data_IF_199993839614
#
_entry.id   IF_199993839614
#
_cell.length_a   1.000
_cell.length_b   1.000
_cell.length_c   1.000
_cell.angle_alpha   90.00
_cell.angle_beta   90.00
_cell.angle_gamma   90.00
#
_symmetry.space_group_name_H-M   'P 1'
#
loop_
_entity.id
_entity.type
_entity.pdbx_description
1 polymer ?
#
# COMPACT_ATOMS: atom_id res chain seq x y z
N UNK A 1 -21.83 -15.98 21.68
CA UNK A 1 -20.85 -16.42 20.64
C UNK A 1 -19.58 -15.54 20.51
N UNK A 2 -18.65 -14.92 21.30
CA UNK A 2 -17.67 -14.57 20.83
C UNK A 2 -17.20 -14.47 19.52
N UNK A 3 -17.10 -13.64 18.57
CA UNK A 3 -17.39 -13.68 16.97
C UNK A 3 -15.83 -13.69 16.91
N UNK A 4 -14.54 -14.96 16.55
CA UNK A 4 -13.70 -15.24 16.46
C UNK A 4 -12.99 -14.88 15.74
N UNK A 5 -12.92 -13.51 14.82
CA UNK A 5 -12.57 -12.82 14.00
C UNK A 5 -12.25 -11.72 14.39
N UNK A 6 -11.51 -10.64 13.83
CA UNK A 6 -10.97 -9.51 14.33
C UNK A 6 -11.36 -8.75 12.87
N UNK A 7 -12.37 -7.65 12.40
CA UNK A 7 -12.69 -6.91 11.69
C UNK A 7 -11.44 -5.50 11.54
N UNK A 8 -10.88 -4.87 10.50
CA UNK A 8 -10.36 -4.47 10.50
C UNK A 8 -10.50 -3.48 9.12
N UNK A 9 -10.66 -1.88 9.80
CA UNK A 9 -10.84 -0.82 8.89
C UNK A 9 -9.97 -0.18 8.46
N UNK A 10 -9.70 0.29 7.07
CA UNK A 10 -8.63 1.09 6.17
C UNK A 10 -8.86 2.71 7.29
N UNK A 11 -7.66 2.85 7.65
CA UNK A 11 -7.38 4.10 8.40
C UNK A 11 -6.04 5.45 7.79
N UNK A 12 -5.28 5.89 8.50
CA UNK A 12 -3.80 6.04 7.91
C UNK A 12 -2.94 5.25 6.88
N UNK A 13 -2.00 6.01 5.91
CA UNK A 13 -1.34 5.21 5.52
C UNK A 13 -0.38 3.91 6.33
N UNK A 14 0.07 4.67 7.16
CA UNK A 14 1.12 3.54 8.20
C UNK A 14 0.40 2.36 8.96
N UNK A 15 -0.61 3.07 9.42
CA UNK A 15 -1.48 1.77 9.88
C UNK A 15 -2.06 0.59 8.67
N UNK A 16 -2.06 1.40 7.20
CA UNK A 16 -2.90 0.51 6.26
C UNK A 16 -1.65 -0.59 6.12
N UNK A 17 -0.18 -0.20 5.45
CA UNK A 17 0.58 -0.41 5.04
C UNK A 17 1.20 -1.16 6.60
N UNK A 18 0.81 -1.21 7.49
CA UNK A 18 1.11 -2.50 8.49
C UNK A 18 0.22 -3.56 8.35
N UNK A 19 -1.05 -2.97 8.15
CA UNK A 19 -1.77 -4.13 8.06
C UNK A 19 -1.50 -5.36 6.48
N UNK A 20 -1.40 -4.41 5.32
CA UNK A 20 -1.07 -4.98 4.27
C UNK A 20 0.20 -5.73 4.50
N UNK A 21 1.52 -5.22 4.86
CA UNK A 21 2.41 -5.64 5.61
C UNK A 21 2.87 -7.24 6.60
N UNK A 22 2.01 -6.80 7.44
CA UNK A 22 1.23 -7.94 8.18
C UNK A 22 0.98 -9.74 6.91
N UNK A 23 -0.26 -8.98 6.54
CA UNK A 23 -0.68 -10.08 5.57
C UNK A 23 0.23 -10.55 4.58
N UNK A 24 1.27 -9.72 4.09
CA UNK A 24 2.33 -9.94 3.11
C UNK A 24 3.22 -11.05 3.67
N UNK A 25 3.47 -10.60 4.76
CA UNK A 25 4.23 -11.75 6.16
C UNK A 25 3.88 -12.94 6.08
N UNK A 26 2.33 -13.32 5.96
CA UNK A 26 1.39 -14.58 6.46
C UNK A 26 1.74 -15.01 5.44
N UNK A 27 1.75 -14.85 4.12
CA UNK A 27 2.38 -15.48 2.73
C UNK A 27 3.55 -15.78 2.65
N UNK A 28 4.27 -14.67 3.47
CA UNK A 28 5.82 -15.37 2.67
C UNK A 28 6.15 -16.46 3.92
N UNK A 29 6.30 -16.16 5.36
CA UNK A 29 6.53 -17.00 6.28
C UNK A 29 5.18 -18.32 6.89
N UNK A 30 4.40 -18.44 6.12
CA UNK A 30 3.36 -19.41 7.26
C UNK A 30 2.67 -19.79 5.90
N UNK A 31 2.31 -19.18 4.80
CA UNK A 31 1.86 -19.67 3.32
C UNK A 31 0.29 -20.09 3.62
N UNK A 32 -0.04 -18.82 4.83
CA UNK A 32 -1.45 -19.09 5.01
C UNK A 32 -2.23 -17.79 4.31
N UNK A 33 -2.59 -17.83 3.06
CA UNK A 33 -3.01 -16.65 2.32
C UNK A 33 -4.99 -16.78 2.61
N UNK A 34 -5.23 -17.92 3.27
CA UNK A 34 -6.70 -18.26 3.32
C UNK A 34 -7.55 -18.06 4.74
N UNK A 35 -6.09 -17.46 5.71
CA UNK A 35 -6.57 -16.85 6.92
C UNK A 35 -6.74 -15.52 6.77
N UNK A 36 -7.10 -15.01 6.21
CA UNK A 36 -7.94 -13.39 5.60
C UNK A 36 -8.92 -13.58 4.57
N UNK A 37 -9.83 -12.40 4.94
CA UNK A 37 -10.94 -12.56 3.53
C UNK A 37 -11.16 -10.74 3.60
N UNK A 38 -10.23 -10.25 2.08
CA UNK A 38 -10.39 -8.78 1.78
C UNK A 38 -11.86 -8.46 1.07
N UNK A 39 -12.62 -7.72 1.81
CA UNK A 39 -14.14 -7.76 1.68
C UNK A 39 -13.98 -6.57 0.62
N UNK A 40 -15.36 -6.44 -0.11
CA UNK A 40 -15.89 -5.83 -0.87
C UNK A 40 -15.82 -4.11 -0.48
N UNK A 41 -16.72 -4.17 0.94
CA UNK A 41 -17.02 -3.40 1.66
C UNK A 41 -15.47 -2.25 2.08
N UNK A 42 -14.59 -2.52 1.93
CA UNK A 42 -13.28 -2.45 1.94
C UNK A 42 -12.61 -2.83 3.41
N UNK A 43 -13.21 -3.05 4.00
CA UNK A 43 -12.92 -4.43 5.60
C UNK A 43 -11.61 -5.72 5.00
N UNK A 44 -11.45 -6.20 6.12
CA UNK A 44 -10.35 -7.13 6.06
C UNK A 44 -10.93 -8.20 7.29
N UNK A 45 -11.21 -9.51 7.04
CA UNK A 45 -11.56 -10.05 8.66
C UNK A 45 -10.65 -11.03 8.37
N UNK A 46 -9.88 -11.07 9.86
CA UNK A 46 -8.70 -12.28 9.53
C UNK A 46 -9.44 -13.24 11.09
N UNK A 47 -9.06 -14.44 11.15
CA UNK A 47 -9.30 -15.20 12.27
C UNK A 47 -8.07 -14.75 13.07
N UNK A 48 -9.01 -14.87 14.64
CA UNK A 48 -8.02 -14.33 15.84
C UNK A 48 -7.26 -15.61 15.92
N UNK A 49 -7.82 -17.47 15.61
CA UNK A 49 -6.32 -18.33 16.12
C UNK A 49 -5.25 -17.94 14.87
N UNK A 50 -5.28 -17.06 13.56
CA UNK A 50 -4.00 -16.97 13.45
C UNK A 50 -2.77 -16.25 14.08
N UNK A 51 -2.89 -15.77 15.44
CA UNK A 51 -1.64 -15.22 16.31
C UNK A 51 -1.52 -16.70 16.90
N UNK A 52 -2.21 -17.64 17.14
CA UNK A 52 -1.74 -18.64 17.96
C UNK A 52 -1.12 -20.02 16.74
N UNK A 53 -1.31 -19.61 15.89
CA UNK A 53 -0.32 -20.54 14.94
C UNK A 53 0.45 -19.45 14.33
N UNK A 54 1.23 -18.52 14.13
CA UNK A 54 2.43 -18.22 14.02
C UNK A 54 3.88 -18.30 14.74
N UNK A 55 4.55 -18.91 13.52
CA UNK A 55 6.06 -18.84 14.34
C UNK A 55 6.41 -17.95 14.42
N UNK A 56 6.61 -17.24 16.04
CA UNK A 56 6.87 -16.12 16.45
C UNK A 56 8.55 -16.72 15.97
N UNK A 57 9.42 -17.33 16.52
CA UNK A 57 10.53 -17.73 16.52
C UNK A 57 11.42 -17.71 15.28
N UNK A 58 10.47 -18.53 13.86
CA UNK A 58 11.07 -18.09 13.12
C UNK A 58 10.64 -16.42 12.41
N UNK A 59 9.86 -16.34 12.33
CA UNK A 59 9.86 -14.78 11.92
C UNK A 59 10.70 -13.81 12.27
N UNK A 60 10.81 -14.01 13.75
CA UNK A 60 11.41 -12.66 14.16
C UNK A 60 13.30 -12.50 14.80
N UNK A 61 13.40 -14.01 15.24
CA UNK A 61 14.88 -14.59 15.59
C UNK A 61 15.56 -14.87 14.50
N UNK A 62 14.88 -15.84 13.49
CA UNK A 62 15.75 -16.77 12.73
C UNK A 62 15.72 -15.63 10.90
N UNK A 63 14.23 -15.90 10.33
CA UNK A 63 14.40 -15.09 9.61
C UNK A 63 14.18 -13.71 9.19
N UNK A 64 14.22 -12.92 10.29
CA UNK A 64 14.47 -11.77 10.56
C UNK A 64 13.53 -10.44 10.01
N UNK A 65 12.03 -11.15 9.59
CA UNK A 65 11.22 -9.98 8.87
C UNK A 65 10.86 -9.10 9.19
N UNK A 66 11.43 -8.79 10.45
CA UNK A 66 11.43 -7.26 11.60
C UNK A 66 12.60 -7.57 12.10
N UNK A 67 13.71 -6.58 12.02
CA UNK A 67 14.46 -6.28 13.27
C UNK A 67 13.67 -5.02 13.99
N UNK A 68 13.48 -6.00 15.46
CA UNK A 68 12.54 -5.71 16.20
C UNK A 68 13.65 -5.58 17.99
N UNK A 69 14.58 -6.56 17.74
CA UNK A 69 15.79 -6.23 19.05
C UNK A 69 16.69 -4.97 19.24
N UNK A 70 16.83 -4.50 20.25
CA UNK A 70 18.09 -3.40 20.09
C UNK A 70 17.86 -2.08 19.85
N UNK A 71 19.20 -1.50 18.92
CA UNK A 71 19.04 -0.54 18.48
C UNK A 71 19.10 -0.56 16.75
N UNK A 72 17.84 -1.42 16.34
CA UNK A 72 17.52 -1.68 14.73
C UNK A 72 17.40 -0.10 14.63
N UNK A 73 17.56 0.16 13.20
CA UNK A 73 17.68 1.52 12.55
C UNK A 73 16.18 1.60 11.81
N UNK A 74 15.12 0.50 12.48
CA UNK A 74 13.46 0.97 12.10
C UNK A 74 12.58 1.12 13.48
N UNK A 75 12.99 -0.05 14.18
CA UNK A 75 12.38 0.03 15.65
C UNK A 75 13.34 -0.12 16.71
N UNK A 76 13.76 0.83 17.06
CA UNK A 76 14.43 0.91 17.82
C UNK A 76 13.92 0.62 19.58
N UNK A 77 14.84 -0.46 19.42
CA UNK A 77 14.42 -1.07 21.49
C UNK A 77 13.05 -1.07 21.24
N UNK A 78 12.18 -1.92 20.27
CA UNK A 78 10.99 -2.19 20.65
C UNK A 78 11.07 -3.42 21.42
N UNK A 79 12.19 -4.46 21.41
CA UNK A 79 12.15 -5.27 22.08
C UNK A 79 13.64 -5.29 22.78
N UNK A 80 14.04 -5.51 23.74
CA UNK A 80 15.30 -5.61 24.42
C UNK A 80 16.28 -7.00 24.33
N UNK A 81 17.18 -6.87 24.10
CA UNK A 81 18.51 -8.09 23.81
C UNK A 81 18.04 -9.43 24.70
N UNK A 82 17.71 -8.97 26.38
CA UNK A 82 17.60 -10.69 26.88
C UNK A 82 16.34 -11.35 26.58
N UNK A 83 16.86 -12.75 26.56
CA UNK A 83 15.77 -13.49 26.32
C UNK A 83 14.68 -13.79 27.17
N UNK A 84 14.33 -13.25 28.21
CA UNK A 84 13.54 -13.50 28.67
C UNK A 84 12.28 -12.37 28.09
N UNK A 85 12.78 -11.60 27.34
CA UNK A 85 12.29 -10.54 26.36
C UNK A 85 11.66 -11.24 25.07
N UNK A 86 12.52 -12.21 24.59
CA UNK A 86 12.10 -12.95 23.18
C UNK A 86 10.81 -13.59 23.99
N UNK A 87 11.34 -14.37 25.20
CA UNK A 87 9.93 -15.01 25.08
C UNK A 87 8.66 -14.96 25.83
N UNK A 88 8.99 -13.26 26.58
CA UNK A 88 7.88 -12.33 26.60
C UNK A 88 7.44 -11.74 25.15
N UNK A 89 7.66 -11.48 24.33
CA UNK A 89 7.33 -11.02 22.83
C UNK A 89 6.27 -12.35 21.96
N UNK A 90 7.07 -13.62 22.67
CA UNK A 90 5.99 -15.07 22.28
C UNK A 90 4.62 -14.98 22.61
N UNK A 91 4.95 -14.74 24.24
CA UNK A 91 3.26 -14.37 24.63
C UNK A 91 2.59 -13.74 24.61
N UNK A 92 3.26 -12.82 24.12
CA UNK A 92 2.40 -11.50 23.69
C UNK A 92 1.68 -11.89 22.34
N UNK A 93 2.66 -12.20 21.24
CA UNK A 93 2.04 -12.41 20.02
C UNK A 93 0.93 -13.52 20.09
N UNK A 94 1.04 -14.65 20.63
CA UNK A 94 0.46 -15.63 20.72
C UNK A 94 -0.82 -15.62 21.58
N UNK A 95 -1.00 -14.79 21.96
CA UNK A 95 -2.26 -14.48 22.70
C UNK A 95 -3.16 -12.38 22.38
N UNK A 96 -2.17 -12.51 21.45
CA UNK A 96 -2.88 -11.26 20.39
C UNK A 96 -4.57 -11.50 20.23
N UNK A 97 -4.60 -12.85 19.99
CA UNK A 97 -6.21 -13.41 19.69
C UNK A 97 -7.18 -13.51 20.81
N UNK A 98 -6.56 -12.71 21.46
CA UNK A 98 -7.82 -12.61 23.15
C UNK A 98 -8.42 -11.32 22.91
N UNK A 99 -7.72 -10.15 22.19
CA UNK A 99 -8.28 -8.71 22.24
C UNK A 99 -9.36 -8.80 21.73
N UNK A 100 -10.15 -7.53 22.85
CA UNK A 100 -11.25 -7.71 22.18
C UNK A 100 -11.52 -5.70 22.48
N UNK A 101 -13.07 -5.50 21.72
CA UNK A 101 -13.31 -4.18 22.17
C UNK A 101 -13.58 -4.02 23.56
N UNK A 102 -12.60 -3.18 24.20
CA UNK A 102 -13.68 -2.61 25.77
C UNK A 102 -13.46 -1.16 26.01
N UNK A 103 -14.86 -0.95 25.99
CA UNK A 103 -15.60 0.17 25.88
C UNK A 103 -15.34 1.78 26.48
N UNK A 104 -14.54 1.59 28.20
CA UNK A 104 -14.59 2.10 29.00
C UNK A 104 -12.69 2.60 28.48
N UNK A 105 -12.46 2.09 27.36
CA UNK A 105 -10.56 2.27 26.65
C UNK A 105 -10.80 3.29 26.02
N UNK A 106 -9.62 3.87 26.39
CA UNK A 106 -9.38 4.97 25.39
C UNK A 106 -8.77 4.53 24.16
N UNK A 107 -9.18 5.09 22.75
CA UNK A 107 -9.15 4.71 21.45
C UNK A 107 -7.82 4.94 21.12
N UNK A 108 -7.46 3.68 20.16
CA UNK A 108 -6.02 3.40 19.49
C UNK A 108 -6.09 4.93 19.03
N UNK A 109 -5.33 5.90 18.73
CA UNK A 109 -4.60 6.65 18.04
C UNK A 109 -3.96 6.25 16.64
N UNK A 110 -3.95 4.75 16.37
CA UNK A 110 -3.58 4.46 15.17
C UNK A 110 -4.69 3.82 14.60
N UNK A 111 -5.85 2.85 14.58
CA UNK A 111 -6.46 2.23 14.32
C UNK A 111 -7.76 2.99 14.40
N UNK A 112 -7.83 3.76 15.96
CA UNK A 112 -9.16 4.19 16.14
C UNK A 112 -10.21 3.64 17.18
N UNK A 113 -9.66 2.14 17.16
CA UNK A 113 -10.42 0.86 18.34
C UNK A 113 -10.23 1.12 19.24
N UNK A 114 -11.21 0.54 20.18
CA UNK A 114 -10.58 -0.16 21.73
C UNK A 114 -10.30 -1.00 22.44
N UNK A 115 -9.45 -1.73 21.46
CA UNK A 115 -8.85 -3.51 21.75
C UNK A 115 -7.59 -3.41 22.23
N UNK A 116 -7.87 -4.26 23.38
CA UNK A 116 -7.13 -4.45 24.59
C UNK A 116 -7.09 -5.68 25.04
N UNK A 117 -6.26 -5.92 26.18
CA UNK A 117 -6.95 -7.10 26.78
C UNK A 117 -6.98 -6.92 28.06
N UNK A 118 -8.27 -7.26 28.72
CA UNK A 118 -8.85 -7.33 29.60
C UNK A 118 -8.12 -7.73 30.66
N UNK A 119 -8.05 -7.36 32.41
CA UNK A 119 -7.28 -7.78 33.06
C UNK A 119 -7.52 -8.86 33.44
N UNK A 120 -8.59 -10.05 33.18
CA UNK A 120 -8.46 -11.13 33.23
C UNK A 120 -7.52 -12.15 32.01
N UNK A 121 -7.45 -11.22 31.51
CA UNK A 121 -6.47 -11.68 30.36
C UNK A 121 -4.81 -11.87 30.19
N UNK A 122 -4.80 -10.90 31.17
CA UNK A 122 -3.52 -10.45 31.39
C UNK A 122 -3.26 -11.59 32.58
N UNK A 123 -3.66 -11.28 33.24
CA UNK A 123 -3.85 -12.51 34.69
C UNK A 123 -3.34 -13.54 34.34
N UNK A 124 -4.43 -14.11 33.42
CA UNK A 124 -4.40 -15.79 32.66
C UNK A 124 -3.39 -15.66 32.02
N UNK A 125 -2.23 -14.99 31.29
CA UNK A 125 -1.43 -14.78 30.15
C UNK A 125 -0.20 -14.90 31.38
N UNK A 126 -0.12 -14.35 32.39
CA UNK A 126 0.67 -14.01 33.94
C UNK A 126 0.80 -15.61 33.97
N UNK A 127 -0.03 -16.01 34.42
CA UNK A 127 -0.37 -17.58 35.25
C UNK A 127 0.16 -18.48 34.07
N UNK A 128 0.63 -18.66 32.71
CA UNK A 128 1.31 -19.55 31.99
C UNK A 128 2.62 -18.95 32.11
N UNK A 129 3.12 -18.02 32.40
CA UNK A 129 4.18 -17.55 32.54
C UNK A 129 5.23 -18.34 34.12
N UNK A 130 5.48 -19.41 34.10
CA UNK A 130 5.94 -19.88 35.05
C UNK A 130 7.32 -19.07 35.73
N UNK A 131 7.65 -18.22 35.20
CA UNK A 131 9.35 -17.52 35.45
C UNK A 131 8.99 -16.21 35.48
N UNK A 132 9.21 -15.81 36.67
CA UNK A 132 9.24 -14.08 37.48
C UNK A 132 9.70 -13.53 36.55
N UNK A 133 11.01 -13.80 35.69
CA UNK A 133 11.73 -13.10 35.06
C UNK A 133 11.07 -12.87 33.88
N UNK A 134 10.65 -13.28 33.16
CA UNK A 134 9.72 -13.53 31.72
C UNK A 134 8.51 -12.40 32.03
N UNK A 135 7.52 -13.15 33.41
CA UNK A 135 6.41 -11.94 33.57
C UNK A 135 7.01 -10.75 34.10
N UNK A 136 7.96 -10.17 34.46
CA UNK A 136 8.30 -8.56 34.44
C UNK A 136 8.99 -8.03 33.67
N UNK A 137 9.40 -9.04 32.30
CA UNK A 137 9.35 -8.82 31.06
C UNK A 137 8.79 -8.40 30.10
N UNK A 138 7.22 -9.06 30.61
CA UNK A 138 6.05 -9.14 29.27
C UNK A 138 5.61 -8.16 29.86
N UNK A 139 5.24 -7.70 31.42
CA UNK A 139 4.56 -6.57 32.02
C UNK A 139 5.57 -4.71 31.18
N UNK A 140 6.83 -5.27 31.56
CA UNK A 140 7.55 -3.99 31.05
C UNK A 140 7.66 -4.30 29.60
N UNK A 141 7.26 -4.53 29.25
CA UNK A 141 7.02 -4.67 26.94
C UNK A 141 5.73 -4.30 27.00
N UNK A 142 4.51 -4.93 27.58
CA UNK A 142 2.92 -4.28 27.34
C UNK A 142 3.35 -3.02 27.73
N UNK A 143 3.39 -2.66 28.98
CA UNK A 143 3.89 -1.27 29.24
C UNK A 143 4.59 0.26 28.30
N UNK A 144 6.24 -0.38 27.40
CA UNK A 144 6.58 0.03 26.52
C UNK A 144 5.75 0.28 25.25
N UNK A 145 5.04 -0.58 24.74
CA UNK A 145 4.56 -0.76 23.48
C UNK A 145 3.18 -0.10 23.09
N UNK A 146 2.86 0.70 24.70
CA UNK A 146 1.00 0.84 24.95
C UNK A 146 1.27 2.73 24.00
N UNK A 147 2.18 3.37 24.09
CA UNK A 147 2.59 4.10 23.42
C UNK A 147 3.19 4.53 22.17
N UNK A 148 2.68 5.30 21.19
CA UNK A 148 3.14 5.54 19.91
C UNK A 148 4.56 6.22 20.03
N UNK A 149 6.29 5.89 19.50
CA UNK A 149 7.51 6.39 20.45
C UNK A 149 8.07 5.69 18.94
N UNK A 150 9.49 5.84 18.88
CA UNK A 150 10.48 5.62 17.86
C UNK A 150 10.86 4.27 18.25
N UNK A 151 10.24 3.50 19.16
CA UNK A 151 10.19 1.50 19.25
C UNK A 151 9.01 1.52 18.15
N UNK A 152 8.31 1.95 17.83
CA UNK A 152 7.08 1.60 16.64
C UNK A 152 7.68 1.99 15.17
N UNK A 153 8.30 3.02 15.60
CA UNK A 153 8.90 3.51 13.72
C UNK A 153 10.11 4.97 14.51
N UNK A 154 10.99 4.22 13.63
CA UNK A 154 12.64 5.25 14.16
C UNK A 154 12.60 6.83 13.59
N UNK A 155 11.47 7.00 12.05
CA UNK A 155 11.78 7.69 11.42
C UNK A 155 10.25 8.63 12.08
N UNK A 156 9.30 8.04 12.14
CA UNK A 156 7.77 8.56 12.61
C UNK A 156 7.57 8.91 13.84
N UNK A 157 8.16 8.03 14.86
CA UNK A 157 7.73 8.07 16.24
C UNK A 157 8.36 8.89 16.88
N UNK A 158 8.07 9.70 17.72
CA UNK A 158 8.85 10.95 19.22
C UNK A 158 9.35 9.93 19.33
N UNK A 159 10.97 10.93 19.67
CA UNK A 159 11.87 10.32 20.67
C UNK A 159 11.33 11.33 22.14
N UNK A 160 11.80 9.94 23.44
CA UNK A 160 11.60 11.27 24.60
C UNK A 160 12.62 12.32 24.81
N UNK A 161 12.48 13.55 24.46
CA UNK A 161 13.37 14.66 25.03
C UNK A 161 14.16 14.80 23.82
N UNK A 162 13.89 14.51 22.08
CA UNK A 162 13.69 15.27 21.11
C UNK A 162 12.87 16.18 20.57
N UNK A 163 13.45 17.36 20.05
CA UNK A 163 12.22 18.66 19.88
C UNK A 163 12.41 18.15 18.33
N UNK A 164 11.78 18.59 17.15
CA UNK A 164 10.69 18.61 17.77
C UNK A 164 9.49 17.40 17.75
N UNK A 165 8.72 17.72 18.60
CA UNK A 165 7.16 16.52 19.65
C UNK A 165 6.57 17.16 18.21
N UNK A 166 5.90 16.39 17.40
CA UNK A 166 4.91 16.13 16.16
C UNK A 166 3.47 16.67 16.66
N UNK A 167 2.91 16.55 17.80
CA UNK A 167 1.95 17.03 18.53
C UNK A 167 2.41 18.28 19.14
N UNK A 168 1.24 19.30 18.18
CA UNK A 168 1.41 20.67 18.75
C UNK A 168 0.33 20.61 20.39
N UNK A 169 0.16 19.90 20.54
CA UNK A 169 -0.65 20.15 22.05
C UNK A 169 0.10 19.63 23.23
N UNK A 170 1.35 19.62 23.05
CA UNK A 170 2.55 19.30 24.10
C UNK A 170 2.64 17.89 24.92
N UNK A 171 1.63 16.95 23.84
CA UNK A 171 1.77 15.28 23.90
C UNK A 171 2.78 15.17 23.51
N UNK A 172 3.40 13.99 24.45
CA UNK A 172 5.05 13.60 23.12
C UNK A 172 4.36 12.21 22.57
N UNK A 173 3.39 11.58 22.84
CA UNK A 173 2.81 10.40 21.99
C UNK A 173 1.05 10.09 22.22
N UNK A 174 0.79 9.04 21.15
CA UNK A 174 -0.30 8.78 21.12
C UNK A 174 -0.93 7.50 21.86
N UNK A 175 -2.02 6.72 22.27
CA UNK A 175 -1.88 5.68 22.78
C UNK A 175 -2.10 4.64 21.42
N UNK A 176 -1.44 3.52 21.48
CA UNK A 176 -1.64 2.97 20.50
C UNK A 176 -1.86 1.18 21.42
N UNK A 177 -3.10 0.13 20.44
CA UNK A 177 -3.72 -0.92 20.90
C UNK A 177 -2.99 -1.93 21.00
N UNK A 178 -2.91 -2.88 21.89
CA UNK A 178 -1.46 -4.34 21.02
C UNK A 178 -1.64 -4.76 20.32
N UNK A 179 -2.83 -4.80 19.10
CA UNK A 179 -2.90 -5.21 17.86
C UNK A 179 -2.15 -4.44 16.88
N UNK A 180 -2.22 -3.13 17.23
CA UNK A 180 -1.42 -2.33 16.28
C UNK A 180 -0.05 -2.01 16.36
N UNK A 181 0.67 -2.03 17.57
CA UNK A 181 1.80 -2.02 18.83
C UNK A 181 2.30 -3.69 17.55
N UNK A 182 1.74 -4.21 17.45
CA UNK A 182 2.40 -5.65 16.87
C UNK A 182 2.00 -5.81 15.43
N UNK A 183 1.10 -4.96 14.84
CA UNK A 183 0.96 -4.72 13.24
C UNK A 183 1.90 -3.62 12.59
N UNK A 184 2.40 -2.08 13.59
CA UNK A 184 3.28 -1.70 12.99
C UNK A 184 4.96 -2.16 12.37
N UNK A 185 5.56 -3.24 13.19
CA UNK A 185 6.67 -3.75 12.89
C UNK A 185 6.71 -4.08 11.30
N UNK A 186 5.89 -4.68 10.75
CA UNK A 186 5.28 -4.83 9.39
C UNK A 186 4.85 -4.01 8.37
N UNK A 187 5.06 -3.01 8.40
CA UNK A 187 4.89 -2.11 7.75
C UNK A 187 5.76 -2.03 6.44
N UNK A 188 6.68 -2.04 6.30
CA UNK A 188 8.06 -1.85 5.35
C UNK A 188 7.86 -3.28 4.22
N UNK A 189 6.83 -4.11 4.88
CA UNK A 189 6.88 -5.89 3.81
C UNK A 189 5.74 -5.34 3.04
N UNK A 190 5.03 -4.03 3.03
CA UNK A 190 3.92 -3.67 1.88
C UNK A 190 4.20 -2.42 0.87
N UNK A 191 6.40 -2.15 1.58
CA UNK A 191 6.47 -1.06 0.62
C UNK A 191 7.20 -1.74 -0.77
N UNK A 192 7.07 -0.85 -1.76
CA UNK A 192 8.30 -1.64 -2.95
C UNK A 192 9.27 -0.53 -3.10
N UNK A 193 10.59 -1.39 -3.09
CA UNK A 193 11.81 -0.56 -3.03
C UNK A 193 11.92 -0.22 -4.70
N UNK A 194 12.56 1.12 -4.58
CA UNK A 194 13.03 1.49 -6.38
C UNK A 194 14.79 1.33 -6.06
N UNK A 195 14.82 1.44 -7.43
CA UNK A 195 16.08 1.41 -7.47
C UNK A 195 17.21 2.60 -6.93
N UNK A 196 16.06 3.46 -6.71
CA UNK A 196 16.85 4.80 -6.23
C UNK A 196 16.64 4.57 -4.87
N UNK A 197 16.34 3.53 -4.02
CA UNK A 197 16.38 2.75 -2.75
C UNK A 197 15.09 3.97 -2.11
N UNK A 198 14.26 4.57 -3.17
CA UNK A 198 13.47 4.96 -2.40
C UNK A 198 12.19 3.93 -2.05
N UNK A 199 10.84 3.95 -1.48
CA UNK A 199 10.19 3.25 -0.96
C UNK A 199 8.86 3.79 -1.80
N UNK A 200 7.99 2.83 -1.96
CA UNK A 200 6.55 3.36 -2.75
C UNK A 200 5.56 2.13 -1.86
N UNK A 201 4.28 2.85 -1.73
CA UNK A 201 3.17 2.08 -1.42
C UNK A 201 1.76 2.89 -1.68
N UNK A 202 0.86 2.00 -2.74
CA UNK A 202 -0.21 2.77 -2.84
C UNK A 202 -1.47 2.64 -1.62
N UNK A 203 -1.85 3.85 -1.29
CA UNK A 203 -2.84 3.49 -0.03
C UNK A 203 -4.04 3.99 -0.74
N UNK A 204 -5.33 3.73 -0.40
CA UNK A 204 -6.57 3.48 -0.86
C UNK A 204 -7.46 3.27 0.28
N UNK A 205 -8.82 3.41 0.40
CA UNK A 205 -10.20 2.94 0.95
C UNK A 205 -10.33 1.71 1.50
N UNK A 206 -9.83 0.83 0.92
CA UNK A 206 -10.40 -0.57 0.80
C UNK A 206 -8.73 -1.31 0.49
N UNK A 207 -9.13 -2.57 1.71
CA UNK A 207 -7.43 -3.16 1.84
C UNK A 207 -7.42 -4.37 0.67
N UNK A 208 -8.85 -4.14 -0.14
CA UNK A 208 -8.95 -5.15 -0.83
C UNK A 208 -8.42 -4.45 -1.93
N UNK A 209 -8.45 -3.40 -2.51
CA UNK A 209 -7.90 -2.59 -3.34
C UNK A 209 -6.12 -1.94 -3.24
N UNK A 210 -5.87 -2.17 -1.76
CA UNK A 210 -4.54 -1.80 -1.36
C UNK A 210 -3.57 -3.23 -1.85
N UNK A 211 -4.72 -3.95 -1.22
CA UNK A 211 -3.45 -5.52 -1.42
C UNK A 211 -3.37 -6.12 -2.99
N UNK A 212 -4.37 -5.70 -3.98
CA UNK A 212 -4.47 -5.73 -5.34
C UNK A 212 -3.15 -4.66 -6.07
N UNK A 213 -3.28 -4.06 -5.70
CA UNK A 213 -2.68 -2.58 -6.45
C UNK A 213 -1.21 -2.62 -6.24
N UNK A 214 -0.98 -3.02 -4.57
CA UNK A 214 0.66 -2.95 -4.13
C UNK A 214 1.10 -4.44 -5.01
N UNK A 215 0.75 -5.43 -4.95
CA UNK A 215 0.80 -6.62 -6.16
C UNK A 215 1.33 -6.28 -7.10
N UNK A 216 0.63 -5.96 -7.31
CA UNK A 216 0.87 -5.14 -9.19
C UNK A 216 1.47 -4.36 -9.46
N UNK A 217 1.83 -3.08 -8.52
CA UNK A 217 3.23 -2.54 -8.53
C UNK A 217 4.56 -3.13 -8.84
N UNK A 218 4.38 -3.97 -7.98
CA UNK A 218 5.75 -4.95 -7.31
C UNK A 218 6.14 -5.24 -8.99
N UNK A 219 5.37 -6.00 -9.42
CA UNK A 219 5.49 -7.14 -10.57
C UNK A 219 5.33 -6.19 -12.06
N UNK A 220 4.60 -4.89 -12.14
CA UNK A 220 5.30 -4.07 -12.96
C UNK A 220 6.36 -3.31 -12.83
N UNK A 221 7.00 -2.57 -11.72
CA UNK A 221 8.09 -2.08 -11.00
C UNK A 221 9.43 -3.31 -12.23
N UNK A 222 9.14 -4.20 -11.01
CA UNK A 222 10.23 -5.45 -11.93
C UNK A 222 10.43 -5.59 -13.55
N UNK A 223 9.70 -5.66 -14.18
CA UNK A 223 9.35 -5.72 -15.44
C UNK A 223 9.88 -3.69 -16.34
N UNK A 224 8.86 -2.83 -15.83
CA UNK A 224 9.53 -1.67 -16.86
C UNK A 224 10.39 -0.90 -15.98
N UNK A 225 10.71 -0.71 -14.81
CA UNK A 225 12.11 -0.38 -14.05
C UNK A 225 12.23 1.36 -14.49
N UNK A 226 11.28 1.84 -15.20
CA UNK A 226 12.15 3.01 -15.81
C UNK A 226 10.79 4.23 -15.53
N UNK A 227 9.29 3.48 -14.78
CA UNK A 227 8.46 4.27 -14.46
C UNK A 227 8.41 5.50 -13.53
N UNK A 228 8.07 6.47 -13.55
CA UNK A 228 7.74 7.50 -12.44
C UNK A 228 6.96 7.16 -11.66
N UNK A 229 6.69 7.55 -10.39
CA UNK A 229 5.88 7.58 -9.92
C UNK A 229 4.26 7.86 -10.40
N UNK A 230 4.40 9.09 -11.01
CA UNK A 230 2.77 9.49 -11.60
C UNK A 230 2.47 8.02 -12.62
N UNK A 231 3.43 7.71 -13.67
CA UNK A 231 3.26 6.48 -13.97
C UNK A 231 2.45 5.16 -13.75
N UNK A 232 3.18 4.97 -12.66
CA UNK A 232 3.27 4.05 -12.09
C UNK A 232 1.09 3.62 -11.35
N UNK A 233 1.10 5.21 -10.92
CA UNK A 233 -0.11 5.34 -10.36
C UNK A 233 -1.04 5.15 -11.33
N UNK A 234 -1.20 5.90 -12.43
CA UNK A 234 -1.98 5.73 -13.78
C UNK A 234 -2.01 4.02 -14.00
N UNK A 235 -0.89 3.63 -14.54
CA UNK A 235 -0.78 2.27 -14.92
C UNK A 235 -1.51 1.01 -13.74
N UNK A 236 -1.36 1.49 -12.21
CA UNK A 236 -2.30 0.91 -11.59
C UNK A 236 -3.31 1.28 -11.52
N UNK A 237 -4.29 2.24 -11.28
CA UNK A 237 -5.66 2.59 -11.95
C UNK A 237 -6.20 1.88 -13.28
N UNK A 238 -5.40 1.92 -14.19
CA UNK A 238 -6.19 1.39 -15.21
C UNK A 238 -6.46 -0.51 -15.05
N UNK A 239 -5.39 -1.15 -14.12
CA UNK A 239 -5.15 -2.39 -14.37
C UNK A 239 -6.31 -2.33 -13.39
N UNK A 240 -6.32 -1.59 -12.25
CA UNK A 240 -7.63 -1.76 -11.46
C UNK A 240 -8.50 -1.75 -12.20
N UNK A 241 -9.01 -0.68 -13.12
CA UNK A 241 -9.98 -0.23 -14.01
C UNK A 241 -10.42 -2.05 -14.71
N UNK A 242 -9.92 -2.11 -14.95
CA UNK A 242 -9.77 -3.47 -15.99
C UNK A 242 -9.92 -4.79 -15.38
N UNK A 243 -9.62 -5.01 -13.94
CA UNK A 243 -9.73 -6.56 -13.39
C UNK A 243 -10.03 -6.45 -12.26
N UNK A 244 -10.05 -5.66 -11.28
CA UNK A 244 -11.02 -5.40 -10.27
C UNK A 244 -12.43 -5.24 -10.95
N UNK A 245 -13.56 -5.96 -10.41
CA UNK A 245 -14.87 -5.37 -10.92
C UNK A 245 -15.56 -4.61 -9.92
N UNK A 246 -14.71 -4.03 -9.01
CA UNK A 246 -15.05 -3.15 -8.40
C UNK A 246 -16.15 -1.65 -8.93
N UNK A 247 -17.16 -2.15 -8.07
CA UNK A 247 -18.03 -0.48 -8.47
C UNK A 247 -17.57 0.23 -7.38
N UNK A 248 -16.57 1.05 -8.10
CA UNK A 248 -15.90 1.96 -6.82
C UNK A 248 -16.67 3.03 -7.28
N UNK A 249 -17.37 3.34 -6.16
CA UNK A 249 -18.35 4.73 -6.18
C UNK A 249 -17.36 6.14 -6.25
N UNK A 250 -17.24 7.08 -6.80
CA UNK A 250 -16.33 8.19 -6.87
C UNK A 250 -15.65 8.57 -5.85
N UNK A 251 -16.07 8.14 -4.54
CA UNK A 251 -15.67 8.75 -3.52
C UNK A 251 -14.42 7.58 -3.04
N UNK A 252 -14.40 6.01 -3.41
CA UNK A 252 -13.15 5.56 -3.09
C UNK A 252 -11.86 5.85 -4.11
N UNK A 253 -12.25 6.68 -4.97
CA UNK A 253 -10.96 6.90 -5.94
C UNK A 253 -10.16 8.56 -5.95
N UNK A 254 -11.35 9.07 -4.78
CA UNK A 254 -10.56 10.36 -4.40
C UNK A 254 -9.52 9.97 -3.41
N UNK A 255 -9.43 9.30 -3.15
CA UNK A 255 -8.64 9.02 -1.87
C UNK A 255 -6.89 7.81 -1.89
N UNK A 256 -7.13 7.61 -3.64
CA UNK A 256 -6.32 6.50 -3.90
C UNK A 256 -4.65 7.50 -4.01
N UNK A 257 -3.81 7.61 -3.26
CA UNK A 257 -2.56 7.85 -3.65
C UNK A 257 -1.10 6.75 -2.84
N UNK A 258 -0.43 7.60 -3.88
CA UNK A 258 1.18 6.86 -3.54
C UNK A 258 2.07 8.00 -2.28
N UNK A 259 2.01 6.71 -1.78
CA UNK A 259 3.46 7.35 -0.62
C UNK A 259 4.53 6.87 -0.94
N UNK A 260 5.39 7.64 -1.08
CA UNK A 260 6.74 7.60 -1.23
C UNK A 260 7.63 7.96 0.17
N UNK A 261 8.71 6.81 0.03
CA UNK A 261 9.51 7.24 1.71
C UNK A 261 10.72 7.07 0.53
N UNK A 262 11.19 8.49 1.14
CA UNK A 262 13.29 8.77 -0.08
C UNK A 262 13.82 9.70 1.42
N UNK A 263 15.06 9.31 1.54
CA UNK A 263 16.19 10.27 2.31
C UNK A 263 15.59 10.55 3.54
N UNK A 264 14.67 9.60 4.58
CA UNK A 264 14.11 9.98 5.72
C UNK A 264 13.03 10.66 5.66
N UNK A 265 12.23 10.90 4.09
CA UNK A 265 11.03 12.02 4.09
C UNK A 265 10.06 10.84 3.86
N UNK A 266 8.69 11.61 4.02
CA UNK A 266 7.72 10.43 3.58
C UNK A 266 6.93 11.76 2.74
N UNK A 267 6.65 11.20 1.70
CA UNK A 267 5.61 12.18 0.57
C UNK A 267 4.35 11.40 0.24
N UNK A 268 3.46 12.29 0.17
CA UNK A 268 2.30 11.97 -1.05
C UNK A 268 2.01 12.40 -2.28
N UNK A 269 1.99 11.70 -3.41
CA UNK A 269 0.94 11.89 -4.81
C UNK A 269 -0.42 11.40 -4.57
N UNK A 270 -1.06 12.31 -4.86
CA UNK A 270 -2.47 12.17 -5.49
C UNK A 270 -2.41 12.79 -7.05
N UNK A 271 -3.20 11.94 -7.74
CA UNK A 271 -3.83 12.56 -9.15
C UNK A 271 -4.40 13.03 -8.83
N UNK A 272 -4.67 14.15 -10.01
CA UNK A 272 -5.98 15.41 -10.23
C UNK A 272 -7.37 14.07 -9.96
N UNK A 273 -8.37 14.79 -10.09
CA UNK A 273 -9.73 13.78 -9.57
C UNK A 273 -9.89 13.68 -11.15
N UNK A 274 -9.76 14.58 -11.92
CA UNK A 274 -10.71 14.43 -13.39
C UNK A 274 -9.98 12.98 -13.94
N UNK A 275 -8.15 13.07 -14.07
CA UNK A 275 -7.62 12.32 -14.33
C UNK A 275 -7.61 10.56 -13.87
N UNK A 276 -8.15 10.60 -12.44
CA UNK A 276 -8.58 9.52 -12.16
C UNK A 276 -9.72 8.89 -11.92
N UNK A 277 -10.87 9.67 -12.20
CA UNK A 277 -12.27 9.35 -12.90
C UNK A 277 -11.97 8.60 -14.49
N UNK A 278 -11.30 9.46 -15.27
CA UNK A 278 -10.75 9.14 -16.71
C UNK A 278 -9.92 7.90 -16.61
N UNK A 279 -9.11 7.78 -16.09
CA UNK A 279 -8.16 6.47 -16.00
C UNK A 279 -9.17 4.98 -15.37
N UNK A 280 -10.12 5.57 -14.45
CA UNK A 280 -11.00 4.31 -14.34
C UNK A 280 -12.15 3.59 -14.72
N UNK A 281 -11.85 4.59 -16.49
CA UNK A 281 -13.37 4.81 -16.86
C UNK A 281 -12.88 2.89 -18.11
N UNK A 282 -13.43 2.18 -17.88
CA UNK A 282 -13.21 0.90 -18.43
C UNK A 282 -13.14 0.87 -19.89
N UNK A 283 -13.70 1.62 -20.66
CA UNK A 283 -13.28 2.03 -22.20
C UNK A 283 -12.23 2.69 -22.15
N UNK A 284 -11.73 3.75 -21.71
CA UNK A 284 -10.52 4.80 -21.48
C UNK A 284 -9.22 3.47 -21.01
N UNK A 285 -9.39 3.04 -19.99
CA UNK A 285 -8.45 1.96 -20.03
C UNK A 285 -8.46 0.72 -20.43
N UNK A 286 -9.62 0.44 -21.35
CA UNK A 286 -9.48 -0.70 -21.96
C UNK A 286 -8.53 -0.19 -23.34
N UNK A 287 -8.55 1.58 -23.65
CA UNK A 287 -8.19 1.67 -25.03
C UNK A 287 -6.75 1.72 -24.39
N UNK A 288 -6.25 2.15 -23.23
CA UNK A 288 -4.80 2.48 -22.72
C UNK A 288 -4.32 1.55 -22.30
N UNK A 289 -4.45 0.43 -22.31
CA UNK A 289 -4.18 -0.61 -22.10
C UNK A 289 -3.88 -1.69 -23.50
N UNK A 290 -4.41 -1.47 -24.28
CA UNK A 290 -4.50 -1.65 -25.29
C UNK A 290 -3.16 -1.27 -26.58
N UNK A 291 -3.44 -0.30 -26.05
CA UNK A 291 -2.01 0.83 -27.15
C UNK A 291 -0.56 0.42 -26.43
N UNK A 292 -0.56 0.46 -25.08
CA UNK A 292 0.55 0.10 -24.11
C UNK A 292 1.59 1.38 -23.87
N UNK A 293 1.55 2.48 -24.96
CA UNK A 293 2.52 3.39 -24.99
C UNK A 293 2.30 4.30 -23.86
N UNK A 294 3.89 3.83 -23.16
CA UNK A 294 3.83 5.08 -21.90
C UNK A 294 4.12 6.46 -22.75
N UNK A 295 4.58 6.89 -23.10
CA UNK A 295 4.16 7.67 -24.49
C UNK A 295 2.56 8.92 -24.27
N UNK A 296 1.81 7.89 -24.66
CA UNK A 296 0.00 8.02 -24.57
C UNK A 296 -0.30 8.04 -23.50
N UNK A 297 0.28 7.46 -22.53
CA UNK A 297 -0.03 7.23 -21.01
C UNK A 297 -0.06 8.62 -20.51
N UNK A 298 1.33 9.21 -20.67
CA UNK A 298 1.90 10.37 -19.78
C UNK A 298 1.26 11.92 -20.52
N UNK A 299 0.58 11.64 -21.96
CA UNK A 299 -0.10 13.05 -22.45
C UNK A 299 -1.58 12.73 -21.94
N UNK A 300 -2.14 11.59 -21.41
CA UNK A 300 -3.38 11.63 -20.13
C UNK A 300 -2.69 12.06 -19.21
N UNK A 301 -2.06 11.55 -18.20
CA UNK A 301 -1.51 12.31 -17.27
C UNK A 301 -1.25 13.55 -16.88
N UNK A 302 -0.67 14.09 -17.97
CA UNK A 302 -0.59 15.40 -18.00
C UNK A 302 -1.98 16.58 -18.55
N UNK A 303 -2.66 16.01 -19.10
CA UNK A 303 -4.02 16.40 -19.18
C UNK A 303 -3.59 17.09 -20.88
N UNK A 304 -2.71 16.65 -20.97
CA UNK A 304 -2.22 16.88 -22.85
C UNK A 304 -3.30 16.43 -24.30
N UNK A 305 -4.65 16.18 -23.64
CA UNK A 305 -5.55 15.48 -24.64
C UNK A 305 -5.59 15.67 -26.10
N UNK A 306 -5.46 17.55 -26.01
CA UNK A 306 -5.15 17.10 -27.93
C UNK A 306 -3.62 16.89 -28.28
N UNK A 307 -2.52 16.43 -27.79
CA UNK A 307 -1.49 16.31 -28.28
C UNK A 307 -1.73 14.19 -28.63
N UNK A 308 -2.73 13.98 -27.96
CA UNK A 308 -3.14 12.51 -28.75
C UNK A 308 -3.70 12.57 -29.86
N UNK A 309 -4.40 13.78 -30.20
CA UNK A 309 -5.33 13.73 -31.60
C UNK A 309 -4.06 14.13 -32.41
N UNK A 310 -2.86 14.88 -31.74
CA UNK A 310 -1.79 16.01 -32.79
C UNK A 310 -0.99 14.20 -33.29
N UNK A 311 -0.80 13.27 -32.08
CA UNK A 311 -0.03 12.36 -32.34
C UNK A 311 -0.92 11.03 -33.51
N UNK A 312 -2.14 11.23 -33.45
CA UNK A 312 -2.69 9.83 -34.74
C UNK A 312 -2.99 10.64 -35.70
N UNK A 313 -3.30 11.84 -35.87
CA UNK A 313 -3.17 12.22 -37.29
C UNK A 313 -1.45 12.31 -37.40
N UNK A 314 -0.76 12.02 -37.03
CA UNK A 314 0.49 12.36 -37.84
C UNK A 314 1.33 10.93 -38.20
N UNK A 315 0.64 10.00 -36.68
CA UNK A 315 0.89 8.38 -37.33
C UNK A 315 0.06 7.99 -38.49
N UNK A 316 -1.02 8.19 -38.58
CA UNK A 316 -2.05 8.48 -39.90
C UNK A 316 -1.69 8.50 -41.04
N UNK A 317 -0.71 9.56 -41.15
CA UNK A 317 -0.19 10.36 -42.60
C UNK A 317 0.70 9.15 -43.10
N UNK A 318 1.81 8.84 -41.51
CA UNK A 318 3.02 8.24 -41.94
C UNK A 318 2.41 6.15 -42.84
N UNK A 319 1.30 6.51 -41.81
CA UNK A 319 0.57 4.84 -42.13
C UNK A 319 -0.11 4.70 -43.40
N UNK A 320 -0.46 5.82 -43.85
CA UNK A 320 -0.53 5.60 -45.57
C UNK A 320 0.55 5.79 -46.68
N UNK A 321 1.54 5.93 -46.20
CA UNK A 321 2.81 5.92 -46.78
C UNK A 321 3.30 4.36 -46.95
N UNK A 322 3.89 3.97 -48.04
CA UNK A 322 4.21 2.74 -48.42
C UNK A 322 5.55 2.66 -47.31
N UNK A 323 6.13 1.71 -46.86
CA UNK A 323 7.57 1.78 -45.92
C UNK A 323 8.36 2.26 -46.36
N UNK A 324 8.91 1.34 -47.70
CA UNK A 324 9.95 1.94 -48.90
C UNK A 324 9.73 3.45 -49.10
N UNK A 325 8.66 4.02 -48.90
CA UNK A 325 9.01 5.49 -49.34
C UNK A 325 8.56 6.33 -48.11
N UNK A 326 8.39 6.29 -46.88
CA UNK A 326 8.71 6.63 -45.83
C UNK A 326 10.15 7.63 -45.48
N UNK A 327 10.16 8.70 -45.09
CA UNK A 327 11.58 9.91 -44.94
C UNK A 327 12.44 9.18 -43.72
N UNK A 328 12.96 9.40 -43.87
CA UNK A 328 14.04 9.91 -42.33
C UNK A 328 13.68 9.89 -41.51
N UNK A 329 12.78 11.32 -41.67
CA UNK A 329 11.92 11.32 -40.83
C UNK A 329 10.80 11.16 -39.78
N UNK A 330 10.44 10.56 -41.02
CA UNK A 330 8.89 9.28 -40.79
C UNK A 330 9.39 8.38 -39.70
N UNK A 331 11.02 7.71 -39.91
CA UNK A 331 11.17 6.59 -39.16
C UNK A 331 11.44 6.93 -38.18
N UNK A 332 12.26 8.58 -37.88
CA UNK A 332 12.84 8.86 -36.55
C UNK A 332 11.52 9.43 -35.85
N UNK A 333 10.73 9.77 -36.15
CA UNK A 333 9.13 10.07 -35.17
C UNK A 333 8.67 8.95 -34.66
N UNK A 334 8.33 7.59 -35.67
CA UNK A 334 8.13 6.85 -35.53
C UNK A 334 9.18 5.95 -34.04
N UNK A 335 10.30 6.16 -33.88
CA UNK A 335 11.08 4.95 -33.50
C UNK A 335 11.28 5.72 -32.05
N UNK A 336 11.07 7.36 -32.07
CA UNK A 336 11.14 9.07 -30.89
C UNK A 336 9.34 8.26 -30.09
N UNK A 337 8.83 7.97 -30.43
CA UNK A 337 7.36 8.19 -30.60
C UNK A 337 5.98 6.70 -30.10
N UNK A 338 6.76 5.87 -30.75
CA UNK A 338 6.36 4.65 -30.40
C UNK A 338 7.38 3.50 -30.51
N UNK A 339 7.78 2.40 -29.01
CA UNK A 339 8.20 1.80 -28.83
C UNK A 339 7.29 0.36 -28.55
N UNK A 340 6.20 0.04 -28.73
CA UNK A 340 6.51 -1.34 -28.78
C UNK A 340 5.99 -2.15 -30.37
N UNK A 341 6.53 -2.81 -30.84
CA UNK A 341 6.82 -3.56 -31.82
C UNK A 341 5.37 -3.88 -32.50
N UNK A 342 4.61 -4.32 -31.91
CA UNK A 342 3.03 -4.12 -32.12
C UNK A 342 2.57 -2.93 -33.14
N UNK A 343 2.65 -2.07 -32.56
CA UNK A 343 2.06 -0.82 -32.89
C UNK A 343 3.27 -0.40 -34.09
N UNK A 344 4.38 -0.89 -34.12
CA UNK A 344 5.46 -0.28 -35.25
C UNK A 344 4.77 -0.93 -36.79
N UNK A 345 4.26 -2.44 -36.39
CA UNK A 345 4.06 -3.05 -37.25
C UNK A 345 2.72 -3.20 -38.02
N UNK A 346 1.82 -1.78 -37.67
CA UNK A 346 0.36 -1.82 -37.49
C UNK A 346 0.13 -0.52 -36.80
N UNK A 347 0.72 0.79 -37.77
CA UNK A 347 0.61 2.02 -37.30
C UNK A 347 -1.09 2.82 -37.84
N UNK A 348 -1.83 2.12 -38.73
CA UNK A 348 -3.61 1.81 -39.00
C UNK A 348 -3.82 2.14 -37.71
N UNK A 349 -3.70 0.75 -36.90
CA UNK A 349 -4.72 0.08 -35.97
C UNK A 349 -4.27 1.27 -35.01
N UNK A 350 -2.94 1.42 -34.84
CA UNK A 350 -2.47 2.60 -33.54
C UNK A 350 -3.22 3.91 -33.88
N UNK A 351 -2.93 4.36 -34.99
CA UNK A 351 -3.95 5.66 -34.96
C UNK A 351 -5.46 5.50 -34.63
N UNK A 352 -5.87 4.82 -35.35
CA UNK A 352 -7.78 4.67 -34.84
C UNK A 352 -7.80 4.33 -33.49
N UNK A 353 -6.94 3.67 -32.89
CA UNK A 353 -6.85 3.85 -31.30
C UNK A 353 -6.95 4.77 -30.48
N UNK A 354 -5.71 5.88 -31.58
CA UNK A 354 -5.66 6.89 -30.30
C UNK A 354 -6.92 7.84 -31.67
N UNK A 355 -7.23 8.51 -32.34
CA UNK A 355 -8.40 8.41 -32.45
C UNK A 355 -9.54 8.66 -31.43
N UNK A 356 -10.01 7.09 -31.15
CA UNK A 356 -10.45 6.15 -30.82
C UNK A 356 -10.32 6.89 -28.91
N UNK A 357 -9.49 6.75 -28.86
CA UNK A 357 -9.42 7.15 -27.35
C UNK A 357 -9.35 8.92 -26.86
N UNK A 358 -8.88 9.44 -27.76
CA UNK A 358 -9.89 11.21 -27.70
C UNK A 358 -11.07 11.34 -27.93
N UNK A 359 -11.63 10.96 -28.64
CA UNK A 359 -13.05 11.03 -28.92
C UNK A 359 -14.17 10.53 -27.28
N UNK A 360 -13.32 9.18 -26.89
CA UNK A 360 -13.95 8.97 -25.87
C UNK A 360 -13.55 10.27 -24.25
N UNK A 361 -12.44 10.69 -24.48
CA UNK A 361 -12.11 11.12 -23.62
C UNK A 361 -12.82 12.74 -23.46
N UNK A 362 -12.68 12.92 -24.85
CA UNK A 362 -13.45 14.74 -25.28
C UNK A 362 -15.26 14.63 -24.24
N UNK A 363 -15.75 13.23 -24.84
CA UNK A 363 -17.20 12.94 -24.64
C UNK A 363 -16.93 12.63 -22.89
N UNK A 364 -16.67 11.93 -22.52
CA UNK A 364 -16.41 12.20 -20.80
C UNK A 364 -15.68 13.73 -20.24
N UNK A 365 -15.39 14.49 -20.84
CA UNK A 365 -14.32 15.11 -20.43
C UNK A 365 -15.97 16.73 -20.01
N UNK A 366 -16.54 16.63 -21.17
CA UNK A 366 -17.76 17.39 -21.39
C UNK A 366 -18.86 17.26 -20.62
N UNK A 367 -19.55 15.43 -20.24
CA UNK A 367 -20.09 15.27 -19.41
C UNK A 367 -19.83 15.88 -18.05
N UNK A 368 -19.22 15.91 -17.59
CA UNK A 368 -18.50 16.25 -16.18
C UNK A 368 -18.52 17.99 -15.97
N UNK A 369 -18.25 18.58 -17.48
CA UNK A 369 -18.91 20.14 -16.80
C UNK A 369 -20.05 20.69 -16.82
N UNK A 370 -21.18 19.66 -17.04
CA UNK A 370 -22.44 19.77 -17.21
C UNK A 370 -23.27 18.66 -15.72
N UNK A 371 -22.26 18.53 -14.29
CA UNK A 371 -22.92 17.71 -13.42
C UNK A 371 -22.69 18.89 -12.37
#
# INVERSE_FOLDING_TARGET
>A
MSNNVLVLYPGNWLYNASVIGFLRSLEDVEKLSGSFNLKGDGTIVIDKNIFFQLNVEERYYVKKISSIIGKSSSYKNYLQYYDEYKSAFVFFVKNLGRIKEIYDCVPCGFCGRKFEFSDLDILSIKRQIKNEKIEKAFENFLKGVKKYDVRHNALLGPSAGEFPNSFWNKNVSFKICPLCAYLIIHHHKALTRLEDNSEIFINAPSFKVMWYLNKYLQTVYEKEKIATTKELLGMSIIEMALKVNVQLGKWNMMNIEIVTKSNGKVDFFSMPYEITVLLSNHEVASLLNDIGELKVLNLILNSDFIKVLELAERIFKIALKPEKERSEQDKKFISENIKLQKNIENLTSLSYKLFKLYAVIEEKAKKEAFV
#
